data_IF_443167365691
#
_entry.id   IF_443167365691
#
_cell.length_a   1.000
_cell.length_b   1.000
_cell.length_c   1.000
_cell.angle_alpha   90.00
_cell.angle_beta   90.00
_cell.angle_gamma   90.00
#
_symmetry.space_group_name_H-M   'P 1'
#
loop_
_entity.id
_entity.type
_entity.pdbx_description
1 polymer ?
#
# COMPACT_ATOMS: atom_id res chain seq x y z
N UNK A 1 17.85 -5.15 11.33
CA UNK A 1 19.03 -4.48 10.60
C UNK A 1 20.54 -5.16 9.33
N UNK A 2 19.89 -6.49 10.12
CA UNK A 2 21.30 -7.11 9.08
C UNK A 2 21.27 -6.69 7.72
N UNK A 3 20.45 -6.54 6.91
CA UNK A 3 20.78 -6.59 5.02
C UNK A 3 21.18 -5.04 4.94
N UNK A 4 20.81 -3.74 5.96
CA UNK A 4 21.21 -2.22 6.15
C UNK A 4 22.78 -2.34 6.17
N UNK A 5 23.34 -3.19 7.51
CA UNK A 5 25.11 -3.20 7.35
C UNK A 5 25.41 -4.30 6.22
N UNK A 6 24.38 -5.08 5.81
CA UNK A 6 25.15 -5.98 4.90
C UNK A 6 25.45 -5.46 3.52
N UNK A 7 24.37 -4.91 3.28
CA UNK A 7 24.34 -3.41 1.91
C UNK A 7 25.51 -2.36 2.38
N UNK A 8 25.96 -1.71 3.40
CA UNK A 8 26.42 -0.98 3.92
C UNK A 8 28.49 -1.40 3.80
N UNK A 9 28.61 -2.62 4.39
CA UNK A 9 29.73 -3.53 4.14
C UNK A 9 29.95 -3.95 2.52
N UNK A 10 29.22 -4.02 1.79
CA UNK A 10 29.34 -4.03 0.09
C UNK A 10 29.37 -3.04 -0.51
N UNK A 11 29.80 -1.95 0.25
CA UNK A 11 29.86 -0.55 -0.51
C UNK A 11 28.75 -0.58 -1.65
N UNK A 12 27.33 -0.72 -1.22
CA UNK A 12 26.12 -0.37 -1.92
C UNK A 12 25.84 0.95 -2.38
N UNK A 13 25.44 1.43 -3.66
CA UNK A 13 25.27 2.75 -4.00
C UNK A 13 24.09 3.25 -4.04
N UNK A 14 22.96 2.78 -4.31
CA UNK A 14 21.59 3.29 -3.84
C UNK A 14 21.00 1.84 -3.20
N UNK A 15 20.96 2.39 -2.00
CA UNK A 15 19.54 1.63 -1.17
C UNK A 15 18.43 2.05 -1.40
N UNK A 16 17.39 0.80 -1.87
CA UNK A 16 16.01 1.08 -1.97
C UNK A 16 15.19 0.39 -1.26
N UNK A 17 14.31 0.73 0.07
CA UNK A 17 13.99 0.31 1.10
C UNK A 17 12.25 0.03 0.77
N UNK A 18 11.43 -1.16 0.70
CA UNK A 18 9.73 -1.28 1.03
C UNK A 18 9.77 -1.28 2.04
N UNK A 19 8.89 0.41 2.33
CA UNK A 19 8.55 0.49 4.11
C UNK A 19 7.00 1.26 3.79
N UNK A 20 6.62 1.43 5.21
CA UNK A 20 5.42 1.48 4.78
C UNK A 20 5.10 2.91 6.15
N UNK A 21 4.08 4.05 6.47
CA UNK A 21 4.01 4.32 7.33
C UNK A 21 4.28 4.33 8.95
N UNK A 22 5.08 5.04 9.55
CA UNK A 22 4.81 4.60 10.90
C UNK A 22 3.46 5.16 12.16
N UNK A 23 2.72 3.92 12.37
CA UNK A 23 1.58 4.36 12.40
C UNK A 23 1.58 4.44 13.93
N UNK A 24 2.51 4.77 14.74
CA UNK A 24 2.73 4.76 16.56
C UNK A 24 2.50 6.31 16.00
N UNK A 25 3.93 6.56 15.94
CA UNK A 25 3.45 8.57 15.23
C UNK A 25 2.56 8.98 14.86
N UNK A 26 1.91 8.24 13.63
CA UNK A 26 0.52 8.98 13.16
C UNK A 26 -0.81 9.46 13.75
N UNK A 27 -0.67 8.19 14.73
CA UNK A 27 -1.63 7.57 15.51
C UNK A 27 -1.82 8.23 16.75
N UNK A 28 -0.65 8.85 17.31
CA UNK A 28 -0.34 9.20 18.69
C UNK A 28 -0.24 7.76 19.64
N UNK A 29 0.02 6.29 19.23
CA UNK A 29 0.17 5.39 20.48
C UNK A 29 -1.58 4.59 19.90
N UNK A 30 -1.93 5.11 19.29
CA UNK A 30 -3.90 5.02 18.64
C UNK A 30 -3.65 3.02 18.16
N UNK A 31 -2.51 3.39 17.30
CA UNK A 31 -2.24 2.08 16.78
C UNK A 31 -1.18 1.43 16.54
N UNK A 32 -0.21 0.76 16.75
CA UNK A 32 0.46 -0.53 16.58
C UNK A 32 0.54 -1.28 15.45
N UNK A 33 0.71 -1.06 14.51
CA UNK A 33 0.80 -2.47 13.76
C UNK A 33 2.08 -3.15 13.13
N UNK A 34 2.26 -4.16 13.75
CA UNK A 34 3.86 -4.65 13.58
C UNK A 34 3.69 -4.83 12.37
N UNK A 35 3.37 -5.09 11.14
CA UNK A 35 3.77 -5.20 9.87
C UNK A 35 4.14 -4.18 8.96
N UNK A 36 3.45 -2.89 9.60
CA UNK A 36 4.04 -1.43 9.12
C UNK A 36 5.38 -1.03 10.03
N UNK A 37 5.22 -1.46 11.74
CA UNK A 37 6.58 -0.84 12.23
C UNK A 37 7.59 -1.25 12.29
N UNK A 38 7.63 -2.81 11.62
CA UNK A 38 8.76 -3.28 10.94
C UNK A 38 9.29 -2.60 10.27
N UNK A 39 8.74 -2.04 9.42
CA UNK A 39 9.52 -1.47 7.85
C UNK A 39 10.19 -0.60 8.60
N UNK A 40 9.11 0.48 8.94
CA UNK A 40 9.25 2.20 9.40
C UNK A 40 10.15 2.41 10.21
N UNK A 41 10.64 1.16 11.00
CA UNK A 41 11.81 1.21 11.85
C UNK A 41 13.24 1.42 11.40
N UNK A 42 13.31 0.60 10.65
CA UNK A 42 13.80 0.54 9.46
C UNK A 42 14.18 1.43 9.10
N UNK A 43 13.26 1.79 8.45
CA UNK A 43 13.53 3.40 7.36
C UNK A 43 14.16 4.32 8.59
N UNK A 44 13.48 4.32 9.59
CA UNK A 44 13.92 5.56 10.89
C UNK A 44 15.69 5.01 11.26
N UNK A 45 15.58 4.16 11.75
CA UNK A 45 17.16 3.62 11.20
C UNK A 45 18.15 4.05 10.20
N UNK A 46 17.77 3.60 9.27
CA UNK A 46 18.78 4.47 7.66
C UNK A 46 18.55 6.14 7.75
N UNK A 47 17.67 6.35 7.99
CA UNK A 47 17.35 8.40 7.95
C UNK A 47 18.54 8.55 9.40
N UNK A 48 18.17 7.57 10.47
CA UNK A 48 19.35 8.59 11.73
C UNK A 48 20.65 8.76 11.27
N UNK A 49 21.05 7.43 10.27
CA UNK A 49 22.77 7.61 10.11
C UNK A 49 22.82 8.61 9.14
N UNK A 50 23.41 9.49 8.87
CA UNK A 50 23.65 10.51 8.07
C UNK A 50 25.10 11.58 8.12
N UNK A 51 25.68 10.77 9.20
CA UNK A 51 27.01 11.39 9.50
C UNK A 51 28.33 10.09 9.58
N UNK A 52 28.79 9.60 8.52
CA UNK A 52 28.71 9.76 7.10
C UNK A 52 27.06 9.26 6.69
N UNK A 53 26.50 9.50 5.69
CA UNK A 53 25.30 8.70 5.39
C UNK A 53 25.94 7.18 5.32
N UNK A 54 25.10 5.84 5.39
CA UNK A 54 25.30 5.31 5.29
C UNK A 54 25.17 4.68 3.54
N UNK A 55 24.56 5.13 2.42
CA UNK A 55 24.78 5.08 1.17
C UNK A 55 24.75 6.06 1.07
N UNK A 56 25.39 6.08 -1.10
CA UNK A 56 25.41 7.17 -2.17
C UNK A 56 23.99 7.80 -2.23
N UNK A 57 22.89 6.62 -2.23
CA UNK A 57 21.48 7.19 -2.16
C UNK A 57 20.62 6.40 -1.83
N UNK A 58 19.71 6.77 -1.41
CA UNK A 58 18.52 6.05 -0.64
C UNK A 58 17.00 6.51 -0.83
N UNK A 59 16.71 5.37 -1.16
CA UNK A 59 14.64 5.72 -1.49
C UNK A 59 13.83 4.59 -0.55
N UNK A 60 12.51 5.28 0.32
CA UNK A 60 12.13 4.31 0.56
C UNK A 60 10.58 4.35 -0.42
N UNK A 61 10.54 3.13 -0.76
CA UNK A 61 9.16 3.17 -1.73
C UNK A 61 7.65 2.88 -0.68
N UNK A 62 6.76 3.19 -0.76
CA UNK A 62 5.32 3.36 0.71
C UNK A 62 4.49 2.70 -0.52
N UNK A 63 4.52 1.16 -0.11
CA UNK A 63 3.60 0.33 -1.28
C UNK A 63 1.91 0.28 -0.86
N UNK A 64 0.56 0.59 -1.81
CA UNK A 64 -0.35 0.72 -1.54
C UNK A 64 -0.79 -0.89 -1.14
N UNK A 65 -2.15 -0.87 -1.11
CA UNK A 65 -3.12 -1.92 -1.11
C UNK A 65 -3.13 -3.13 -2.50
N UNK A 66 -2.50 -3.79 -2.56
CA UNK A 66 -2.56 -5.24 -3.66
C UNK A 66 -3.88 -5.28 -4.29
N UNK A 67 -3.70 -5.16 -5.62
CA UNK A 67 -5.40 -5.55 -6.14
C UNK A 67 -5.37 -7.05 -5.69
N UNK A 68 -4.14 -8.27 -5.95
CA UNK A 68 -3.90 -9.18 -5.47
C UNK A 68 -4.68 -10.01 -3.72
N UNK A 69 -4.69 -8.96 -3.37
CA UNK A 69 -5.60 -9.42 -1.53
C UNK A 69 -7.01 -9.55 -2.18
N UNK A 70 -7.69 -9.34 -3.01
CA UNK A 70 -8.94 -9.47 -3.64
C UNK A 70 -9.13 -11.33 -3.63
N UNK A 71 -8.17 -11.76 -4.06
CA UNK A 71 -7.61 -13.15 -4.53
C UNK A 71 -7.40 -14.07 -3.16
N UNK A 72 -7.26 -13.14 -1.89
CA UNK A 72 -6.70 -13.76 -0.43
C UNK A 72 -7.66 -13.53 0.13
N UNK A 73 -7.23 -12.57 1.06
CA UNK A 73 -7.97 -12.22 2.64
C UNK A 73 -8.90 -11.42 2.39
N UNK A 74 -9.16 -10.67 1.22
CA UNK A 74 -9.73 -9.56 1.14
C UNK A 74 -11.26 -10.03 0.06
N UNK A 75 -11.42 -11.05 -0.27
CA UNK A 75 -12.57 -11.64 -1.00
C UNK A 75 -13.84 -11.04 -0.71
N UNK A 76 -14.75 -10.93 -2.25
CA UNK A 76 -16.33 -10.81 -1.63
C UNK A 76 -16.65 -12.11 -1.21
N UNK A 77 -18.11 -12.46 -0.07
CA UNK A 77 -19.06 -13.53 -0.05
C UNK A 77 -18.67 -14.30 -1.27
N UNK A 78 -19.64 -15.59 -0.89
CA UNK A 78 -20.27 -16.36 -2.24
C UNK A 78 -21.14 -15.21 -3.05
N UNK A 79 -21.90 -14.36 -2.28
CA UNK A 79 -22.68 -13.89 -2.99
C UNK A 79 -22.57 -12.12 -3.41
N UNK A 80 -21.26 -12.18 -3.90
CA UNK A 80 -20.38 -11.54 -3.92
C UNK A 80 -20.72 -9.80 -3.47
N UNK A 81 -20.57 -9.97 -2.15
CA UNK A 81 -20.72 -9.05 -0.96
C UNK A 81 -19.31 -8.79 -0.16
N UNK A 82 -18.79 -7.98 -0.36
CA UNK A 82 -17.20 -7.45 0.65
C UNK A 82 -17.86 -6.87 1.80
N UNK A 83 -17.80 -8.04 2.44
CA UNK A 83 -18.29 -7.81 4.39
C UNK A 83 -16.79 -7.13 5.07
N UNK A 84 -17.07 -5.86 4.95
CA UNK A 84 -15.39 -5.28 5.54
C UNK A 84 -15.38 -3.88 6.78
N UNK A 85 -14.41 -3.53 7.64
CA UNK A 85 -14.82 -2.98 8.81
C UNK A 85 -14.12 -1.78 8.23
N UNK A 86 -14.69 -1.21 7.15
CA UNK A 86 -13.90 0.13 6.26
C UNK A 86 -15.68 0.97 6.49
N UNK A 87 -15.16 2.15 7.02
CA UNK A 87 -16.02 3.00 6.67
C UNK A 87 -16.16 3.57 4.91
N UNK A 88 -17.68 4.27 4.90
CA UNK A 88 -18.23 4.42 3.20
C UNK A 88 -17.22 5.65 2.86
N UNK A 89 -16.59 6.39 3.58
CA UNK A 89 -15.13 7.56 3.34
C UNK A 89 -14.37 7.66 3.31
N UNK A 90 -13.78 5.95 3.87
CA UNK A 90 -12.55 5.53 3.95
C UNK A 90 -11.51 4.91 2.52
N UNK A 91 -10.62 5.26 2.12
CA UNK A 91 -9.99 5.26 0.52
C UNK A 91 -8.85 4.65 1.17
N UNK A 92 -8.35 3.09 0.21
CA UNK A 92 -7.83 1.96 -0.06
C UNK A 92 -6.79 2.84 -1.28
N UNK A 93 -5.26 2.71 -0.65
CA UNK A 93 -4.51 3.32 -2.04
C UNK A 93 -4.00 1.94 -2.91
N UNK A 94 -4.80 2.19 -3.77
CA UNK A 94 -4.42 -0.03 -4.86
C UNK A 94 -3.82 0.45 -5.54
N UNK A 95 -2.95 -0.71 -5.85
CA UNK A 95 -2.28 -0.96 -7.12
C UNK A 95 -2.11 -2.31 -7.68
N UNK A 96 -1.38 -3.06 -8.56
CA UNK A 96 -0.92 -4.08 -9.09
C UNK A 96 0.23 -4.47 -8.94
N UNK A 97 0.38 -5.50 -8.31
CA UNK A 97 1.65 -5.54 -7.22
C UNK A 97 2.82 -6.01 -8.46
N UNK A 98 2.43 -6.23 -9.31
CA UNK A 98 3.70 -6.41 -10.85
C UNK A 98 3.91 -5.17 -11.30
N UNK A 99 3.55 -3.68 -11.05
CA UNK A 99 3.82 -2.34 -11.28
C UNK A 99 4.82 -2.24 -10.17
N UNK A 100 5.39 -2.85 -9.53
CA UNK A 100 6.26 -2.29 -8.35
C UNK A 100 7.69 -2.38 -8.95
N UNK A 101 8.00 -3.28 -9.84
CA UNK A 101 9.32 -3.39 -10.35
C UNK A 101 9.28 -2.03 -11.26
N UNK A 102 8.29 -1.55 -12.05
CA UNK A 102 8.71 -0.51 -12.93
C UNK A 102 8.98 0.73 -11.98
N UNK A 103 8.06 0.89 -10.79
CA UNK A 103 8.34 2.23 -10.00
C UNK A 103 9.60 1.76 -9.50
N UNK A 104 10.13 1.00 -9.10
CA UNK A 104 11.79 0.44 -8.55
C UNK A 104 13.00 0.71 -9.53
N UNK A 105 12.48 0.75 -10.83
CA UNK A 105 13.84 0.72 -11.51
C UNK A 105 13.72 2.00 -11.92
N UNK A 106 12.61 2.90 -12.11
CA UNK A 106 12.44 4.57 -11.88
C UNK A 106 13.28 5.51 -11.36
N UNK A 107 13.66 4.77 -10.35
CA UNK A 107 14.49 5.44 -8.60
C UNK A 107 15.65 4.51 -9.06
N UNK A 108 16.28 3.98 -9.67
CA UNK A 108 17.68 3.53 -9.93
C UNK A 108 17.67 4.18 -10.64
N UNK A 109 17.16 4.35 -12.13
CA UNK A 109 17.38 5.33 -13.33
C UNK A 109 17.23 6.84 -13.18
N UNK A 110 17.04 7.28 -11.93
CA UNK A 110 16.98 8.75 -11.50
C UNK A 110 17.03 9.01 -10.18
N UNK A 111 18.42 8.54 -9.62
CA UNK A 111 18.68 8.57 -8.57
C UNK A 111 19.16 9.77 -7.79
N UNK A 112 19.41 10.83 -8.13
CA UNK A 112 19.61 12.56 -8.25
C UNK A 112 17.81 12.56 -7.66
N UNK A 113 17.05 12.22 -8.74
CA UNK A 113 15.59 12.58 -8.10
C UNK A 113 14.84 11.75 -6.86
N UNK A 114 15.46 10.86 -6.63
CA UNK A 114 14.60 9.96 -5.73
C UNK A 114 15.39 9.39 -5.06
N UNK A 115 16.64 9.27 -4.72
CA UNK A 115 18.22 9.29 -3.94
C UNK A 115 17.99 9.60 -2.63
N UNK A 116 17.56 10.68 -2.35
CA UNK A 116 17.88 12.00 -1.54
C UNK A 116 17.04 11.78 -0.57
N UNK A 117 16.96 10.23 -0.01
CA UNK A 117 15.67 10.06 1.05
C UNK A 117 14.80 10.26 0.93
N UNK A 118 13.57 10.27 -0.43
CA UNK A 118 12.72 10.53 -0.69
C UNK A 118 11.84 9.74 -0.57
N UNK A 119 10.81 9.82 0.23
CA UNK A 119 9.30 8.64 0.14
C UNK A 119 8.48 8.73 -1.32
N UNK A 120 8.99 7.83 -2.28
CA UNK A 120 7.93 7.13 -3.54
C UNK A 120 7.26 6.38 -2.99
N UNK A 121 5.66 6.88 -3.07
CA UNK A 121 4.14 5.84 -3.32
C UNK A 121 4.21 5.28 -3.94
N UNK A 122 3.60 4.09 -4.17
CA UNK A 122 3.33 3.04 -5.07
C UNK A 122 1.65 2.86 -5.11
N UNK A 123 1.31 3.31 -5.73
CA UNK A 123 -0.08 3.31 -5.91
C UNK A 123 -1.06 3.96 -6.94
N UNK A 124 -1.87 3.04 -7.28
CA UNK A 124 -2.33 3.14 -8.99
C UNK A 124 -3.30 4.37 -8.72
N UNK A 125 -4.50 3.76 -7.55
CA UNK A 125 -5.61 4.45 -7.47
C UNK A 125 -6.10 5.03 -5.98
N UNK A 126 -6.89 5.62 -5.12
CA UNK A 126 -7.28 5.67 -4.10
C UNK A 126 -9.40 5.67 -4.26
N UNK A 127 -9.35 4.41 -3.88
CA UNK A 127 -10.71 3.79 -4.31
C UNK A 127 -11.59 3.99 -2.85
N UNK A 128 -12.80 4.62 -2.61
CA UNK A 128 -13.92 3.55 -1.88
C UNK A 128 -14.07 2.36 -2.59
N UNK A 129 -15.30 1.60 -0.82
CA UNK A 129 -15.38 0.36 -1.27
C UNK A 129 -16.75 0.31 -2.40
N UNK A 130 -16.93 1.51 -2.11
CA UNK A 130 -18.22 2.01 -2.94
C UNK A 130 -17.74 1.86 -4.67
N UNK A 131 -16.80 3.00 -5.15
CA UNK A 131 -16.56 2.77 -5.96
C UNK A 131 -15.53 1.43 -6.57
N UNK A 132 -14.71 1.07 -5.62
CA UNK A 132 -14.36 -0.98 -6.07
C UNK A 132 -15.73 -1.32 -6.41
N UNK A 133 -16.73 -1.30 -5.80
CA UNK A 133 -17.79 -2.18 -6.18
C UNK A 133 -18.83 -1.53 -7.58
N UNK A 134 -18.82 -0.32 -7.85
CA UNK A 134 -18.83 0.27 -9.45
C UNK A 134 -17.76 -0.29 -10.06
N UNK A 135 -16.60 -0.35 -10.11
CA UNK A 135 -15.80 -0.43 -11.24
C UNK A 135 -16.19 -1.95 -11.42
N UNK A 136 -16.32 -3.41 -10.65
CA UNK A 136 -16.59 -4.04 -10.54
C UNK A 136 -17.98 -4.51 -11.53
N UNK A 137 -18.36 -4.12 -10.68
CA UNK A 137 -20.26 -3.81 -11.76
C UNK A 137 -19.92 -3.83 -12.92
N UNK A 138 -19.28 -2.44 -13.23
CA UNK A 138 -19.22 -1.81 -14.61
C UNK A 138 -18.63 -3.25 -15.65
N UNK A 139 -17.40 -3.71 -14.98
CA UNK A 139 -16.29 -4.31 -16.07
C UNK A 139 -17.05 -5.55 -16.11
N UNK A 140 -17.63 -5.81 -15.10
CA UNK A 140 -18.17 -7.74 -15.11
C UNK A 140 -19.49 -7.70 -15.34
N UNK A 141 -19.97 -6.91 -15.35
CA UNK A 141 -21.46 -6.97 -15.75
C UNK A 141 -22.29 -6.97 -14.30
N UNK A 142 -22.04 -7.69 -13.52
CA UNK A 142 -22.35 -8.33 -12.08
C UNK A 142 -23.36 -7.67 -11.20
N UNK A 143 -23.63 -7.03 -11.22
CA UNK A 143 -25.07 -6.16 -10.87
C UNK A 143 -25.18 -6.38 -9.02
N UNK A 144 -24.86 -7.93 -8.86
CA UNK A 144 -25.13 -8.23 -6.91
C UNK A 144 -23.51 -7.97 -6.69
N UNK A 145 -22.98 -7.69 -7.08
CA UNK A 145 -21.31 -6.95 -6.38
C UNK A 145 -22.02 -5.80 -5.38
N UNK A 146 -21.53 -5.49 -4.34
CA UNK A 146 -22.00 -4.86 -3.26
C UNK A 146 -21.05 -4.89 -1.78
N UNK A 147 -21.20 -3.72 -1.09
CA UNK A 147 -20.56 -3.64 -0.18
C UNK A 147 -21.15 -3.45 1.14
N UNK A 148 -20.53 -4.18 2.53
CA UNK A 148 -21.83 -4.27 4.11
C UNK A 148 -20.38 -3.79 4.69
N UNK A 149 -20.58 -2.15 5.05
CA UNK A 149 -20.02 -1.90 6.34
C UNK A 149 -19.97 -2.73 7.57
N UNK A 150 -19.21 -3.66 7.99
CA UNK A 150 -19.22 -4.08 9.48
C UNK A 150 -19.11 -2.86 10.45
N UNK A 151 -19.57 -3.23 12.02
CA UNK A 151 -19.07 -3.00 12.93
C UNK A 151 -18.36 -4.07 13.80
N UNK A 152 -17.47 -3.52 14.63
CA UNK A 152 -16.20 -4.09 15.26
C UNK A 152 -17.02 -5.16 16.23
N UNK A 153 -17.87 -5.17 16.64
CA UNK A 153 -19.06 -6.85 17.32
C UNK A 153 -19.54 -7.82 16.33
N UNK A 154 -19.72 -7.46 14.98
CA UNK A 154 -19.36 -8.14 13.73
C UNK A 154 -18.25 -8.68 13.43
N UNK A 155 -17.09 -8.06 13.43
CA UNK A 155 -15.75 -8.29 13.44
C UNK A 155 -14.79 -9.19 14.81
N UNK A 156 -15.55 -9.91 15.88
CA UNK A 156 -15.33 -10.62 16.84
C UNK A 156 -14.64 -12.06 16.20
N UNK A 157 -13.95 -12.29 16.76
CA UNK A 157 -12.96 -13.59 16.17
C UNK A 157 -11.96 -13.38 14.92
N UNK A 158 -11.97 -12.07 14.29
CA UNK A 158 -10.92 -11.71 13.07
C UNK A 158 -9.46 -11.62 13.92
N UNK A 159 -8.61 -11.52 12.78
CA UNK A 159 -7.47 -11.23 14.05
C UNK A 159 -7.12 -9.48 13.80
N UNK A 160 -6.47 -9.04 15.51
CA UNK A 160 -6.72 -7.86 15.66
C UNK A 160 -5.55 -6.98 14.86
N UNK A 161 -4.81 -7.91 14.27
CA UNK A 161 -4.18 -6.80 13.36
C UNK A 161 -4.45 -6.24 12.16
N UNK A 162 -5.26 -7.39 11.51
CA UNK A 162 -5.99 -7.10 10.24
C UNK A 162 -7.07 -6.53 9.93
N UNK A 163 -7.80 -6.43 11.80
CA UNK A 163 -8.77 -5.18 11.77
C UNK A 163 -8.37 -3.75 12.31
N UNK A 164 -7.43 -4.29 12.58
CA UNK A 164 -6.01 -2.75 13.49
C UNK A 164 -6.21 -2.00 11.75
N UNK A 165 -5.86 -2.33 11.13
CA UNK A 165 -5.16 -2.27 9.47
C UNK A 165 -6.11 -1.84 8.56
N UNK A 166 -8.01 -2.04 9.14
CA UNK A 166 -8.77 -1.54 8.06
C UNK A 166 -8.98 -0.34 8.66
N UNK A 167 -8.90 -0.18 10.47
CA UNK A 167 -8.84 0.70 11.48
C UNK A 167 -7.86 2.05 10.68
N UNK A 168 -6.60 1.29 10.70
CA UNK A 168 -6.32 2.52 10.34
C UNK A 168 -6.53 3.25 8.63
N UNK A 169 -7.52 2.54 7.63
CA UNK A 169 -7.60 3.09 6.64
C UNK A 169 -8.77 4.54 6.95
N UNK A 170 -9.42 4.01 7.92
CA UNK A 170 -11.11 4.71 8.41
C UNK A 170 -10.04 5.96 8.90
N UNK A 171 -9.24 6.00 10.04
CA UNK A 171 -9.07 7.43 11.01
C UNK A 171 -7.61 7.89 10.25
N UNK A 172 -6.67 7.18 9.75
CA UNK A 172 -5.55 7.71 8.77
C UNK A 172 -5.14 7.28 7.81
N UNK A 173 -5.67 6.93 7.24
CA UNK A 173 -5.18 7.04 5.80
C UNK A 173 -4.60 8.02 4.90
N UNK A 174 -5.57 9.23 5.03
CA UNK A 174 -5.54 10.52 4.64
C UNK A 174 -4.65 11.51 5.02
N UNK A 175 -4.02 11.07 6.12
CA UNK A 175 -2.68 11.52 6.41
C UNK A 175 -1.35 11.06 5.47
N UNK A 176 -1.69 9.59 5.09
CA UNK A 176 -0.08 9.10 4.12
C UNK A 176 -0.21 10.07 2.95
N UNK A 177 1.08 9.94 2.45
CA UNK A 177 1.44 10.73 1.22
C UNK A 177 1.66 9.39 0.19
N UNK A 178 0.97 8.29 0.38
CA UNK A 178 0.78 7.57 -1.01
C UNK A 178 -0.93 8.41 -1.70
N UNK A 179 -0.15 8.79 -2.36
CA UNK A 179 -1.44 9.42 -3.67
C UNK A 179 -0.88 8.95 -5.18
N UNK A 180 -1.68 8.83 -5.87
CA UNK A 180 -1.57 8.41 -6.88
C UNK A 180 -0.68 9.82 -8.16
N UNK A 181 -0.90 10.69 -7.43
CA UNK A 181 -0.22 11.82 -8.41
C UNK A 181 1.09 11.60 -8.22
N UNK A 182 1.54 11.47 -6.82
CA UNK A 182 3.21 11.59 -6.87
C UNK A 182 3.60 10.32 -7.46
N UNK A 183 2.79 8.76 -7.35
CA UNK A 183 2.94 7.91 -8.18
C UNK A 183 3.33 8.30 -9.71
N UNK A 184 2.23 8.77 -10.07
CA UNK A 184 2.31 9.49 -11.30
C UNK A 184 4.06 9.94 -11.67
N UNK A 185 4.25 11.16 -11.34
CA UNK A 185 5.63 11.72 -10.94
C UNK A 185 6.97 10.78 -11.02
N UNK A 186 6.54 9.28 -10.66
CA UNK A 186 7.77 8.79 -10.73
C UNK A 186 7.60 7.54 -11.96
N UNK A 187 6.44 7.02 -12.49
CA UNK A 187 5.80 6.16 -13.34
C UNK A 187 4.45 6.18 -13.54
N UNK A 188 3.80 6.94 -14.94
CA UNK A 188 2.17 6.96 -15.30
C UNK A 188 1.42 5.90 -15.74
N UNK A 189 2.52 4.80 -15.89
CA UNK A 189 1.35 3.41 -16.36
C UNK A 189 0.96 2.62 -15.65
N UNK A 190 1.07 3.31 -14.46
CA UNK A 190 0.39 2.10 -13.46
C UNK A 190 -0.54 2.03 -13.42
N UNK A 191 -1.44 0.34 -13.48
CA UNK A 191 -2.37 -0.16 -13.83
C UNK A 191 -3.60 0.01 -13.19
N UNK A 192 -4.75 0.62 -13.17
CA UNK A 192 -5.82 0.71 -13.02
C UNK A 192 -6.74 -0.36 -13.00
N UNK A 193 -7.71 -0.37 -11.00
CA UNK A 193 -8.51 -1.58 -11.21
C UNK A 193 -8.76 -2.01 -12.00
N UNK A 194 -9.79 -1.22 -13.05
CA UNK A 194 -10.52 -1.56 -14.39
C UNK A 194 -9.69 -2.63 -15.27
N UNK A 195 -8.19 -1.96 -15.68
CA UNK A 195 -7.03 -2.58 -16.47
C UNK A 195 -7.20 -4.32 -15.87
N UNK A 196 -7.32 -4.18 -14.22
CA UNK A 196 -6.18 -5.38 -13.49
C UNK A 196 -7.47 -6.22 -13.99
N UNK A 197 -9.09 -5.95 -13.06
CA UNK A 197 -9.79 -6.86 -13.65
C UNK A 197 -10.12 -7.48 -14.85
N UNK A 198 -9.62 -6.85 -16.12
CA UNK A 198 -10.19 -7.12 -17.62
C UNK A 198 -9.05 -8.11 -17.89
N UNK A 199 -8.11 -7.70 -17.16
CA UNK A 199 -6.29 -8.50 -17.84
C UNK A 199 -6.99 -9.93 -17.13
N UNK A 200 -7.07 -10.40 -15.48
CA UNK A 200 -6.90 -11.10 -14.73
C UNK A 200 -8.50 -11.87 -14.78
N UNK A 201 -9.46 -11.35 -15.79
CA UNK A 201 -10.62 -11.37 -15.63
C UNK A 201 -11.47 -12.36 -14.51
N UNK A 202 -10.64 -11.30 -13.57
CA UNK A 202 -11.84 -11.76 -12.23
C UNK A 202 -12.99 -11.31 -11.63
N UNK A 203 -13.73 -12.43 -11.42
CA UNK A 203 -15.01 -12.45 -11.51
C UNK A 203 -16.29 -11.86 -12.77
N UNK A 204 -15.09 -11.86 -13.56
CA UNK A 204 -16.25 -12.12 -14.87
C UNK A 204 -16.62 -13.44 -15.24
N UNK A 205 -17.60 -13.65 -15.66
CA UNK A 205 -18.74 -14.87 -16.10
C UNK A 205 -17.66 -15.31 -17.43
#
# INVERSE_FOLDING_TARGET
MNMVNAAKQQNVQHFIWSSLADTVAISNGKLDLPHYMTKARIEAYVRSQQNPPLFRYVTFVHVGFYYQNFHTFFQPTADLEFRVLLKPHARLPLYDVRDTGAVVAQCFEHPDRWGQGNVVPIVAQRLTMEEICEIIRRVTGNDKVRYTQLTDEQCAGQAKESLDNLRWYNDYGDFEERHPEKTKEVYDKMKTLEEWIRETKWLMN
#
